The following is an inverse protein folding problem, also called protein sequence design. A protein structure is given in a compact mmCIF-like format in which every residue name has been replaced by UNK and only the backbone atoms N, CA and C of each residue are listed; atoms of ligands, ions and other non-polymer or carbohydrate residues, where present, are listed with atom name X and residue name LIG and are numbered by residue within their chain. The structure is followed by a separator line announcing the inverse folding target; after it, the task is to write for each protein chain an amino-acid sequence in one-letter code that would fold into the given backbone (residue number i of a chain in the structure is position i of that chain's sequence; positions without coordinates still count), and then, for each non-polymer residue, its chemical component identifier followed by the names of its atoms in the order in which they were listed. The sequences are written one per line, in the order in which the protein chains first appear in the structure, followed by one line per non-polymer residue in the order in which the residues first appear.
data_IF_036587743466
#
_entry.id   IF_036587743466
#
_cell.length_a   1.000
_cell.length_b   1.000
_cell.length_c   1.000
_cell.angle_alpha   90.00
_cell.angle_beta   90.00
_cell.angle_gamma   90.00
#
_symmetry.space_group_name_H-M   'P 1'
#
loop_
_entity.id
_entity.type
_entity.pdbx_description
1 polymer ?
#
# COMPACT_ATOMS: atom_id res chain seq x y z
N UNK A 1 -14.50 2.99 10.19
CA UNK A 1 -13.20 3.18 10.23
C UNK A 1 -12.78 4.05 9.35
N UNK A 2 -13.93 5.29 8.42
CA UNK A 2 -13.70 6.17 7.47
C UNK A 2 -12.53 7.28 7.59
N UNK A 3 -11.54 7.62 8.89
CA UNK A 3 -11.20 8.75 8.95
C UNK A 3 -10.08 8.06 10.15
N UNK A 4 -8.96 7.33 9.46
CA UNK A 4 -7.96 7.46 9.88
C UNK A 4 -7.50 8.48 10.27
N UNK A 5 -7.16 9.32 10.81
CA UNK A 5 -6.86 11.03 10.73
C UNK A 5 -5.77 11.05 10.03
N UNK A 6 -4.69 12.50 9.70
CA UNK A 6 -3.90 12.89 8.63
C UNK A 6 -2.72 11.90 8.77
N UNK A 7 -2.19 11.16 9.55
CA UNK A 7 -1.27 10.07 9.31
C UNK A 7 -1.42 9.41 8.29
N UNK A 8 -0.71 8.82 7.47
CA UNK A 8 -1.03 7.23 6.93
C UNK A 8 0.50 6.64 6.26
N UNK A 9 0.44 5.30 5.90
CA UNK A 9 1.85 4.85 5.07
C UNK A 9 1.84 5.10 3.71
N UNK A 10 3.08 5.73 3.76
CA UNK A 10 3.16 6.18 2.04
C UNK A 10 4.34 5.34 1.74
N UNK A 11 3.82 4.61 0.56
CA UNK A 11 5.23 3.51 -0.27
C UNK A 11 5.72 4.45 -1.12
N UNK A 12 6.91 4.43 -1.04
CA UNK A 12 7.47 5.71 -2.08
C UNK A 12 8.49 4.90 -3.34
N UNK A 13 8.35 5.26 -4.44
CA UNK A 13 9.33 4.32 -4.82
C UNK A 13 11.27 5.04 -4.94
N UNK A 14 10.95 6.07 -4.48
CA UNK A 14 12.71 6.01 -4.64
C UNK A 14 13.30 6.47 -5.62
N UNK A 15 12.43 6.48 -7.02
CA UNK A 15 13.33 6.91 -8.12
C UNK A 15 13.11 8.19 -8.28
N UNK A 16 13.81 8.24 -9.84
CA UNK A 16 13.84 9.97 -10.35
C UNK A 16 12.46 10.45 -11.22
N UNK A 17 11.83 9.28 -11.28
CA UNK A 17 10.45 9.61 -11.96
C UNK A 17 9.49 8.98 -10.94
N UNK A 18 9.82 9.54 -9.64
CA UNK A 18 8.90 8.80 -8.22
C UNK A 18 7.48 9.17 -8.27
N UNK A 19 6.58 8.34 -7.52
CA UNK A 19 5.65 8.50 -7.08
C UNK A 19 5.46 8.17 -5.53
N UNK A 20 4.26 8.43 -5.01
CA UNK A 20 3.85 7.99 -3.13
C UNK A 20 2.42 7.46 -3.67
N UNK A 21 2.65 6.14 -3.12
CA UNK A 21 0.99 5.58 -2.54
C UNK A 21 1.03 5.86 -1.26
N UNK A 22 0.08 6.84 -0.75
CA UNK A 22 -0.76 7.20 0.42
C UNK A 22 -1.62 5.86 0.45
N UNK A 23 -1.55 4.68 1.61
CA UNK A 23 -2.70 3.66 1.90
C UNK A 23 -3.05 4.36 3.22
N UNK A 24 -4.55 3.85 3.12
CA UNK A 24 -5.51 4.54 4.09
C UNK A 24 -5.38 2.72 5.58
N UNK A 25 -5.84 3.31 6.57
CA UNK A 25 -5.50 2.21 7.87
C UNK A 25 -6.26 0.38 6.83
N UNK A 26 -7.29 0.76 6.52
CA UNK A 26 -7.65 -0.53 5.87
C UNK A 26 -6.63 -1.58 4.69
N UNK A 27 -5.17 -0.65 4.50
CA UNK A 27 -4.81 -1.34 3.58
C UNK A 27 -3.07 -1.65 4.53
N UNK A 28 -3.08 -1.49 5.43
CA UNK A 28 -1.94 -1.61 6.25
C UNK A 28 -2.07 -2.20 7.86
N UNK A 29 -3.42 -2.25 8.29
CA UNK A 29 -3.32 -2.47 9.73
C UNK A 29 -4.99 -3.82 9.40
N UNK A 30 -4.18 -4.92 9.91
CA UNK A 30 -4.85 -6.21 10.02
C UNK A 30 -5.52 -6.35 11.55
N UNK A 31 -6.91 -6.31 11.41
CA UNK A 31 -7.69 -6.41 13.01
C UNK A 31 -7.28 -8.44 13.06
N UNK A 32 -7.10 -8.16 14.65
CA UNK A 32 -7.09 -9.57 14.55
C UNK A 32 -7.71 -10.02 16.05
N UNK A 33 -8.88 -9.42 16.43
CA UNK A 33 -9.60 -9.37 16.95
C UNK A 33 -10.54 -8.47 17.42
N UNK A 34 -11.61 -8.41 17.85
CA UNK A 34 -13.08 -7.88 18.22
C UNK A 34 -12.67 -6.60 19.07
N UNK A 35 -11.49 -6.75 20.29
CA UNK A 35 -10.90 -5.90 20.52
C UNK A 35 -10.05 -4.29 20.36
N UNK A 36 -10.08 -4.09 19.42
CA UNK A 36 -9.48 -2.99 18.55
C UNK A 36 -7.98 -3.57 18.65
N UNK A 37 -7.75 -4.73 18.59
CA UNK A 37 -5.87 -4.91 18.36
C UNK A 37 -5.94 -5.14 17.01
N UNK A 38 -4.64 -4.39 16.71
CA UNK A 38 -4.19 -4.57 15.14
C UNK A 38 -2.73 -4.76 14.97
N UNK A 39 -2.45 -5.67 13.78
CA UNK A 39 -0.94 -6.16 13.50
C UNK A 39 -1.15 -5.46 12.58
N UNK A 40 0.86 -4.70 11.98
CA UNK A 40 0.95 -3.87 10.54
C UNK A 40 0.57 -5.23 9.54
N UNK A 41 0.56 -5.36 8.60
CA UNK A 41 0.44 -5.85 7.35
C UNK A 41 1.69 -6.24 6.32
N UNK A 42 3.01 -5.45 7.57
CA UNK A 42 4.32 -5.81 7.02
C UNK A 42 4.88 -7.09 7.65
N UNK A 43 5.90 -7.37 6.61
CA UNK A 43 6.71 -8.59 7.09
C UNK A 43 8.30 -8.47 6.80
N UNK A 44 8.71 -8.69 7.60
CA UNK A 44 10.39 -8.66 6.94
C UNK A 44 10.90 -9.41 5.89
N UNK A 45 11.84 -9.08 4.80
CA UNK A 45 12.18 -10.10 4.56
C UNK A 45 13.65 -9.95 3.90
N UNK A 46 14.13 -11.36 4.48
CA UNK A 46 15.29 -12.09 4.41
C UNK A 46 16.51 -11.00 2.53
N UNK A 47 15.76 -10.31 2.06
CA UNK A 47 16.57 -9.44 0.89
C UNK A 47 16.12 -8.20 0.85
N UNK A 48 17.20 -7.79 -0.44
CA UNK A 48 16.61 -6.42 -0.86
C UNK A 48 15.29 -5.94 -1.70
N UNK A 49 14.33 -6.93 -1.23
CA UNK A 49 12.76 -6.83 -1.75
C UNK A 49 11.44 -6.36 -1.06
N UNK A 50 11.22 -5.63 -1.06
CA UNK A 50 9.79 -5.29 -0.54
C UNK A 50 8.52 -5.44 -1.76
N UNK A 51 7.65 -6.45 -1.30
CA UNK A 51 6.42 -6.95 -1.40
C UNK A 51 5.20 -6.43 -1.70
N UNK A 52 4.42 -5.59 -2.15
CA UNK A 52 3.64 -4.82 -1.82
C UNK A 52 2.19 -6.16 -2.32
N UNK A 53 2.19 -6.46 -1.15
CA UNK A 53 0.89 -7.61 -0.78
C UNK A 53 -0.96 -7.19 -1.35
N UNK A 54 -1.78 -8.42 -1.28
CA UNK A 54 -3.12 -7.90 -1.96
C UNK A 54 -3.90 -7.22 -0.75
N UNK A 55 -4.03 -7.21 0.25
CA UNK A 55 -4.29 -6.07 1.62
C UNK A 55 -3.92 -4.46 1.04
N UNK A 56 -2.19 -4.56 0.74
CA UNK A 56 -1.88 -2.85 0.30
C UNK A 56 -2.61 -2.88 -1.20
N UNK A 57 -2.96 -3.48 -1.81
CA UNK A 57 -3.53 -2.94 -3.18
C UNK A 57 -5.52 -2.92 -3.35
N UNK A 58 -6.25 -3.41 -1.93
CA UNK A 58 -7.40 -3.06 -2.17
C UNK A 58 -7.66 -1.56 -2.29
N UNK A 59 -8.96 -1.53 -3.24
CA UNK A 59 -9.14 -0.31 -3.94
C UNK A 59 -7.80 1.11 -4.68
N UNK A 60 -6.75 -0.18 -4.66
CA UNK A 60 -5.91 1.11 -5.96
C UNK A 60 -6.26 0.09 -6.85
N UNK A 61 -6.25 0.85 -8.31
CA UNK A 61 -6.09 0.24 -9.92
C UNK A 61 -4.42 0.27 -10.33
N UNK A 62 -3.68 -1.28 -10.13
CA UNK A 62 -2.70 -1.39 -10.88
C UNK A 62 -2.70 -1.00 -12.11
N UNK A 63 -1.74 -0.41 -13.09
CA UNK A 63 -1.76 -0.49 -14.28
C UNK A 63 -0.09 -0.79 -15.05
N UNK A 64 -0.14 -1.39 -15.73
CA UNK A 64 0.89 -1.79 -16.63
C UNK A 64 1.62 -1.85 -18.24
N UNK A 65 1.87 -0.70 -18.14
CA UNK A 65 2.55 0.03 -19.54
C UNK A 65 3.73 -0.67 -19.85
N UNK A 66 3.61 -1.44 -20.57
CA UNK A 66 4.45 -2.29 -21.28
C UNK A 66 5.26 -1.79 -22.45
N UNK A 67 4.86 -0.81 -23.03
CA UNK A 67 5.65 0.54 -23.96
C UNK A 67 6.43 1.45 -23.31
N UNK A 68 5.81 2.11 -21.98
CA UNK A 68 6.93 2.82 -21.34
C UNK A 68 8.02 2.13 -19.96
N UNK A 69 7.61 0.77 -19.90
CA UNK A 69 8.09 -0.08 -18.78
C UNK A 69 7.61 0.77 -17.14
N UNK A 70 6.57 0.90 -17.28
CA UNK A 70 6.04 1.85 -15.61
C UNK A 70 4.76 0.86 -15.17
N UNK A 71 4.89 0.93 -13.97
CA UNK A 71 3.44 0.70 -12.76
C UNK A 71 3.10 1.68 -12.77
N UNK A 72 1.89 1.64 -12.83
CA UNK A 72 1.34 3.46 -12.33
C UNK A 72 0.17 2.82 -11.07
N UNK A 73 -0.08 3.49 -10.04
CA UNK A 73 -1.23 3.05 -9.08
C UNK A 73 -1.75 4.32 -8.47
N UNK A 74 -3.25 3.83 -8.75
CA UNK A 74 -4.74 4.88 -8.72
C UNK A 74 -5.61 4.42 -7.91
N UNK A 75 -5.43 5.53 -6.39
CA UNK A 75 -6.30 5.27 -5.58
C UNK A 75 -8.06 4.98 -5.69
N UNK A 76 -8.61 4.74 -5.36
CA UNK A 76 -10.50 4.59 -5.09
C UNK A 76 -10.87 4.13 -6.66
N UNK A 77 -10.32 3.47 -6.85
CA UNK A 77 -10.84 2.90 -8.50
C UNK A 77 -11.27 1.33 -8.59
N UNK A 78 -11.35 0.62 -7.68
CA UNK A 78 -11.79 -0.61 -7.43
C UNK A 78 -12.96 -0.57 -6.83
#
# INVERSE_FOLDING_TARGET
MDDAGSGGVIVDSGTAGGGALKLPAKNYLIPVDGAGTYCLAFAGTSGPVSIIGNVQQQGVRVSFDTAKNTVGFTADKC
#
